data_IF_311398219525
#
_entry.id   IF_311398219525
#
_cell.length_a   1.000
_cell.length_b   1.000
_cell.length_c   1.000
_cell.angle_alpha   90.00
_cell.angle_beta   90.00
_cell.angle_gamma   90.00
#
_symmetry.space_group_name_H-M   'P 1'
#
loop_
_entity.id
_entity.type
_entity.pdbx_description
1 polymer ?
#
# COMPACT_ATOMS: atom_id res chain seq x y z
N UNK A 1 3.27 -6.17 -10.99
CA UNK A 1 2.66 -5.65 -12.02
C UNK A 1 1.45 -5.65 -11.23
N UNK A 2 0.18 -4.49 -12.18
CA UNK A 2 -0.85 -4.19 -11.32
C UNK A 2 -2.08 -5.48 -11.12
N UNK A 3 -1.92 -6.35 -11.77
CA UNK A 3 -3.17 -7.98 -12.29
C UNK A 3 -2.81 -8.67 -10.78
N UNK A 4 -1.65 -8.01 -10.11
CA UNK A 4 -1.38 -9.12 -8.95
C UNK A 4 -1.77 -8.25 -7.34
N UNK A 5 -1.86 -6.95 -7.98
CA UNK A 5 -2.63 -6.21 -6.54
C UNK A 5 -3.70 -5.66 -6.34
N UNK A 6 -4.02 -5.77 -7.67
CA UNK A 6 -5.68 -5.47 -8.07
C UNK A 6 -6.71 -6.32 -7.29
N UNK A 7 -6.78 -7.71 -6.96
CA UNK A 7 -7.52 -8.56 -6.01
C UNK A 7 -7.40 -7.40 -4.66
N UNK A 8 -5.77 -7.50 -3.80
CA UNK A 8 -6.13 -6.70 -2.33
C UNK A 8 -6.52 -5.66 -2.33
N UNK A 9 -6.53 -4.84 -3.27
CA UNK A 9 -7.04 -3.63 -3.53
C UNK A 9 -9.20 -4.04 -3.31
N UNK A 10 -9.18 -4.84 -4.21
CA UNK A 10 -10.37 -4.95 -4.51
C UNK A 10 -11.24 -5.79 -3.71
N UNK A 11 -10.41 -6.33 -2.30
CA UNK A 11 -10.55 -6.82 -0.76
C UNK A 11 -10.84 -6.04 0.04
N UNK A 12 -10.12 -4.75 -0.11
CA UNK A 12 -10.46 -3.64 0.85
C UNK A 12 -11.64 -3.54 1.01
N UNK A 13 -12.36 -3.45 2.53
CA UNK A 13 -13.92 -3.13 2.78
C UNK A 13 -13.91 -1.19 2.54
N UNK A 14 -15.04 -1.12 1.75
CA UNK A 14 -15.49 0.21 1.24
C UNK A 14 -15.61 1.27 2.84
N UNK A 15 -14.84 2.40 2.65
CA UNK A 15 -14.93 2.90 3.60
C UNK A 15 -16.33 3.95 3.70
N UNK A 16 -17.14 3.40 4.49
CA UNK A 16 -18.33 4.65 5.13
C UNK A 16 -17.89 5.60 5.75
N UNK A 17 -18.46 6.78 4.98
CA UNK A 17 -18.43 8.01 5.66
C UNK A 17 -19.32 8.36 6.55
N UNK A 18 -20.42 7.53 7.17
CA UNK A 18 -20.73 7.86 8.48
C UNK A 18 -20.63 6.73 9.46
N UNK A 19 -19.72 6.01 9.57
CA UNK A 19 -18.75 5.03 10.36
C UNK A 19 -18.16 6.46 11.25
N UNK A 20 -19.01 6.06 12.37
CA UNK A 20 -18.47 7.36 13.69
C UNK A 20 -16.58 6.59 13.71
N UNK A 21 -15.84 7.47 13.38
CA UNK A 21 -14.54 7.40 13.87
C UNK A 21 -13.98 7.78 15.02
N UNK A 22 -14.76 7.06 16.27
CA UNK A 22 -14.79 6.85 17.57
C UNK A 22 -15.42 6.00 18.13
N UNK A 23 -16.19 5.35 17.12
CA UNK A 23 -17.28 3.73 17.94
C UNK A 23 -15.76 3.03 17.80
N UNK A 24 -16.03 2.29 19.08
CA UNK A 24 -15.56 0.80 19.70
C UNK A 24 -15.63 -0.18 18.57
N UNK A 25 -14.83 -0.87 17.87
CA UNK A 25 -14.72 -1.82 17.53
C UNK A 25 -15.60 -3.43 17.92
N UNK A 26 -15.89 -3.21 19.10
CA UNK A 26 -16.57 -4.38 20.08
C UNK A 26 -18.32 -3.80 19.43
N UNK A 27 -19.14 -3.16 19.02
CA UNK A 27 -20.22 -2.67 18.67
C UNK A 27 -20.76 -3.22 17.88
N UNK A 28 -20.27 -3.83 16.72
CA UNK A 28 -20.36 -4.24 15.03
C UNK A 28 -19.20 -5.52 14.61
N UNK A 29 -19.59 -6.70 14.47
CA UNK A 29 -18.84 -7.78 13.66
C UNK A 29 -17.45 -7.48 12.56
N UNK A 30 -16.25 -7.63 13.83
CA UNK A 30 -15.24 -8.44 14.01
C UNK A 30 -14.37 -8.44 14.84
N UNK A 31 -13.94 -9.41 15.96
CA UNK A 31 -13.01 -9.55 16.33
C UNK A 31 -11.74 -9.02 16.18
N UNK A 32 -11.28 -7.23 16.48
CA UNK A 32 -10.24 -6.71 16.79
C UNK A 32 -9.23 -7.69 17.28
N UNK A 33 -8.46 -8.30 16.87
CA UNK A 33 -7.52 -8.76 17.43
C UNK A 33 -6.50 -8.01 18.40
N UNK A 34 -6.47 -8.03 19.71
CA UNK A 34 -5.83 -6.78 20.43
C UNK A 34 -5.73 -5.09 20.54
N UNK A 35 -7.52 -4.87 20.59
CA UNK A 35 -8.35 -3.38 20.83
C UNK A 35 -7.33 -2.73 19.37
N UNK A 36 -6.84 -2.94 18.45
CA UNK A 36 -6.58 -1.84 17.28
C UNK A 36 -7.93 -1.28 16.37
N UNK A 37 -8.65 -0.58 15.71
CA UNK A 37 -9.36 -0.70 14.89
C UNK A 37 -8.40 -1.61 14.14
N UNK A 38 -9.64 -2.29 13.19
CA UNK A 38 -9.56 -2.89 11.43
C UNK A 38 -8.05 -2.41 11.06
N UNK A 39 -7.31 -2.94 10.79
CA UNK A 39 -6.10 -2.34 9.89
C UNK A 39 -6.70 -2.23 8.21
N UNK A 40 -6.72 -0.69 8.11
CA UNK A 40 -7.12 -0.11 6.99
C UNK A 40 -5.91 -0.18 5.76
N UNK A 41 -5.88 -0.97 4.84
CA UNK A 41 -4.95 -0.76 3.98
C UNK A 41 -4.26 0.03 3.25
N UNK A 42 -3.35 0.89 2.68
CA UNK A 42 -2.60 1.98 1.85
C UNK A 42 -1.64 1.44 0.49
N UNK A 43 -2.25 1.94 -0.14
CA UNK A 43 -1.20 2.15 -1.34
C UNK A 43 0.19 2.73 -1.38
N UNK A 44 1.20 2.41 -1.45
CA UNK A 44 2.29 2.89 -1.89
C UNK A 44 2.52 2.82 -3.35
N UNK A 45 3.07 3.96 -4.16
CA UNK A 45 3.62 3.87 -5.11
C UNK A 45 5.15 4.23 -5.27
N UNK A 46 5.93 3.48 -5.42
CA UNK A 46 7.53 3.79 -5.73
C UNK A 46 7.34 4.35 -7.03
N UNK A 47 7.93 5.41 -7.38
CA UNK A 47 7.45 6.19 -8.75
C UNK A 47 9.50 6.47 -9.64
N UNK A 48 9.75 6.15 -10.10
CA UNK A 48 10.89 6.33 -10.64
C UNK A 48 10.86 7.07 -11.65
N UNK A 49 10.11 7.98 -11.97
CA UNK A 49 9.32 9.64 -13.14
C UNK A 49 9.52 8.12 -14.70
N UNK A 50 9.44 7.24 -14.83
CA UNK A 50 9.09 6.27 -15.85
C UNK A 50 7.24 6.59 -16.57
N UNK A 51 7.92 7.36 -17.52
CA UNK A 51 6.36 7.88 -18.17
C UNK A 51 5.77 6.96 -19.39
N UNK A 52 6.88 5.74 -19.23
CA UNK A 52 6.35 4.69 -20.76
C UNK A 52 4.83 4.47 -20.76
N UNK A 53 4.13 3.97 -21.98
CA UNK A 53 2.68 4.04 -21.94
C UNK A 53 2.09 3.14 -21.00
N UNK A 54 2.89 1.58 -21.16
CA UNK A 54 2.61 0.28 -19.79
C UNK A 54 2.33 1.21 -18.19
N UNK A 55 3.53 1.50 -17.98
CA UNK A 55 3.93 2.04 -16.64
C UNK A 55 2.91 3.29 -16.21
N UNK A 56 2.30 3.78 -17.21
CA UNK A 56 0.75 5.15 -16.54
C UNK A 56 -0.05 4.16 -16.54
N UNK A 57 -0.60 3.34 -17.88
CA UNK A 57 -1.69 2.32 -17.92
C UNK A 57 -1.78 1.82 -16.52
N UNK A 58 -0.75 1.00 -15.87
CA UNK A 58 -0.82 0.16 -14.92
C UNK A 58 -0.96 1.28 -13.85
N UNK A 59 -0.24 2.08 -13.74
CA UNK A 59 -0.45 3.09 -12.68
C UNK A 59 -2.33 3.58 -12.58
N UNK A 60 -2.55 3.86 -13.16
CA UNK A 60 -3.75 4.71 -13.28
C UNK A 60 -4.82 3.48 -12.75
N UNK A 61 -4.72 1.70 -13.32
CA UNK A 61 -5.69 1.26 -13.05
C UNK A 61 -5.61 0.89 -11.29
N UNK A 62 -4.51 1.02 -10.97
CA UNK A 62 -4.25 0.77 -9.27
C UNK A 62 -4.64 2.05 -8.64
N UNK A 63 -4.26 3.51 -9.25
CA UNK A 63 -4.74 4.50 -8.60
C UNK A 63 -6.27 4.41 -8.33
N UNK A 64 -6.83 4.27 -9.80
CA UNK A 64 -8.62 4.06 -9.82
C UNK A 64 -8.69 3.03 -9.18
N UNK A 65 -8.30 1.81 -8.42
CA UNK A 65 -8.82 0.50 -7.89
C UNK A 65 -9.03 1.29 -6.51
N UNK A 66 -7.79 1.73 -5.93
CA UNK A 66 -7.71 2.36 -4.93
C UNK A 66 -8.59 3.17 -4.05
N UNK A 67 -9.08 4.40 -4.97
CA UNK A 67 -10.20 5.18 -5.11
C UNK A 67 -10.94 4.72 -4.93
N UNK A 68 -11.56 4.02 -5.64
CA UNK A 68 -13.26 3.50 -5.70
C UNK A 68 -13.10 2.77 -4.39
N UNK A 69 -11.95 2.50 -3.69
CA UNK A 69 -12.13 1.46 -2.31
C UNK A 69 -11.55 2.30 -1.11
N UNK A 70 -11.48 3.21 -1.43
CA UNK A 70 -11.03 4.52 -0.29
C UNK A 70 -10.11 4.56 0.43
N UNK A 71 -8.65 3.67 -0.46
CA UNK A 71 -7.62 3.47 -0.25
C UNK A 71 -6.72 4.23 -0.25
N UNK A 72 -5.97 5.05 0.64
CA UNK A 72 -5.18 6.04 0.92
C UNK A 72 -3.87 5.77 -0.17
N UNK A 73 -3.41 6.59 -0.96
CA UNK A 73 -2.46 6.51 -1.96
C UNK A 73 -1.28 7.52 -1.93
N UNK A 74 -0.29 6.75 -1.35
CA UNK A 74 1.06 7.62 -1.00
C UNK A 74 2.45 7.20 -2.35
N UNK A 75 2.96 7.99 -2.78
CA UNK A 75 3.78 8.38 -3.81
C UNK A 75 4.91 9.01 -3.67
N UNK A 76 6.03 7.71 -3.42
CA UNK A 76 7.59 7.80 -3.52
C UNK A 76 8.20 8.29 -4.50
N UNK A 77 8.19 9.59 -5.06
CA UNK A 77 8.83 9.78 -6.23
C UNK A 77 10.35 9.87 -6.35
N UNK A 78 11.11 9.21 -6.74
CA UNK A 78 12.40 9.66 -7.09
C UNK A 78 12.78 10.98 -7.86
N UNK A 79 13.53 11.68 -7.26
CA UNK A 79 13.66 13.07 -7.57
C UNK A 79 15.09 13.89 -8.68
N UNK A 80 15.83 12.45 -8.29
CA UNK A 80 17.50 12.67 -8.82
C UNK A 80 18.35 11.55 -9.44
N UNK A 81 19.10 11.71 -10.10
CA UNK A 81 20.51 10.92 -10.57
C UNK A 81 19.12 9.95 -12.18
N UNK A 82 20.37 9.24 -12.45
CA UNK A 82 20.16 8.44 -13.90
C UNK A 82 18.99 7.46 -13.05
N UNK A 83 18.10 7.20 -14.38
CA UNK A 83 17.06 5.96 -14.03
C UNK A 83 17.64 5.14 -13.21
N UNK A 84 18.52 3.86 -13.20
CA UNK A 84 19.05 3.01 -12.57
C UNK A 84 19.26 3.37 -11.24
N UNK A 85 19.53 4.36 -10.98
CA UNK A 85 20.09 5.29 -9.51
C UNK A 85 19.13 5.60 -8.60
N UNK A 86 17.30 5.96 -9.32
CA UNK A 86 16.52 6.53 -8.95
C UNK A 86 15.77 5.16 -8.55
N UNK A 87 15.42 4.13 -9.30
CA UNK A 87 15.60 2.24 -9.32
C UNK A 87 15.64 2.23 -7.91
N UNK A 88 17.11 2.37 -7.64
CA UNK A 88 17.82 1.39 -6.55
C UNK A 88 17.78 2.26 -5.39
N UNK A 89 17.40 3.77 -5.87
CA UNK A 89 17.07 4.22 -4.20
C UNK A 89 15.88 4.25 -3.82
N UNK A 90 14.56 3.83 -4.69
CA UNK A 90 13.25 3.93 -4.49
C UNK A 90 13.29 2.05 -4.34
N UNK A 91 14.18 1.51 -4.35
CA UNK A 91 13.84 0.07 -3.79
C UNK A 91 14.63 -0.19 -2.46
N UNK A 92 15.27 0.44 -2.04
CA UNK A 92 16.02 0.70 -1.07
C UNK A 92 14.93 1.46 0.37
N UNK A 93 14.37 2.39 -0.21
CA UNK A 93 13.83 2.62 0.53
C UNK A 93 12.75 1.97 0.93
N UNK A 94 11.42 1.56 -0.37
CA UNK A 94 10.69 0.45 0.06
C UNK A 94 10.68 -0.76 0.86
N UNK A 95 11.70 -1.46 0.68
CA UNK A 95 12.39 -2.65 1.54
C UNK A 95 12.62 -1.84 3.04
N UNK A 96 13.12 -0.86 3.05
CA UNK A 96 13.28 -0.38 4.50
C UNK A 96 12.18 0.25 5.19
N UNK A 97 10.70 0.98 4.35
CA UNK A 97 9.61 1.20 4.96
C UNK A 97 8.75 -0.25 4.97
N UNK A 98 8.77 -1.07 4.12
CA UNK A 98 8.28 -2.35 4.68
C UNK A 98 8.70 -3.02 5.80
N UNK A 99 10.40 -2.78 6.04
CA UNK A 99 10.43 -3.17 7.50
C UNK A 99 9.72 -2.82 8.37
N UNK A 100 10.12 -1.28 8.83
CA UNK A 100 9.04 -0.52 9.63
C UNK A 100 7.53 -0.77 9.68
N UNK A 101 7.19 -1.16 8.44
CA UNK A 101 5.96 -1.43 8.50
C UNK A 101 5.58 -2.28 9.73
N UNK A 102 6.19 -3.95 9.05
CA UNK A 102 6.35 -4.72 9.80
C UNK A 102 6.61 -4.91 11.61
N UNK A 103 7.39 -4.38 11.52
CA UNK A 103 7.42 -3.84 13.28
C UNK A 103 6.66 -3.33 13.58
N UNK A 104 5.74 -2.17 13.33
CA UNK A 104 4.86 -1.41 13.79
C UNK A 104 3.31 -2.20 14.00
N UNK A 105 3.18 -3.24 12.60
CA UNK A 105 2.27 -4.15 12.67
C UNK A 105 2.25 -4.94 13.41
N UNK A 106 3.82 -5.59 14.48
CA UNK A 106 4.09 -6.84 15.28
C UNK A 106 4.31 -7.78 13.95
N UNK A 107 4.42 -7.60 12.90
CA UNK A 107 4.79 -9.09 12.08
C UNK A 107 6.23 -8.86 11.19
N UNK A 108 6.82 -9.70 10.93
CA UNK A 108 8.00 -9.46 10.27
C UNK A 108 8.18 -9.40 8.69
N UNK A 109 8.91 -8.09 8.51
CA UNK A 109 8.92 -8.24 7.02
C UNK A 109 9.39 -8.89 6.25
N UNK A 110 8.51 -9.73 4.46
CA UNK A 110 9.11 -10.50 4.07
C UNK A 110 9.85 -9.72 2.88
N UNK A 111 11.04 -9.42 2.81
CA UNK A 111 11.86 -8.70 1.74
C UNK A 111 11.69 -9.75 0.71
N UNK A 112 11.93 -9.18 -0.69
CA UNK A 112 11.86 -9.82 -2.12
C UNK A 112 13.25 -10.57 -2.37
N UNK A 113 13.20 -11.74 -1.88
CA UNK A 113 14.34 -12.39 -2.44
C UNK A 113 14.77 -13.72 -1.37
N UNK A 114 14.08 -13.84 0.03
CA UNK A 114 13.93 -14.75 0.40
C UNK A 114 13.28 -16.20 0.34
N UNK A 115 13.46 -17.03 0.63
CA UNK A 115 13.41 -18.75 0.17
C UNK A 115 11.91 -18.85 1.53
N UNK A 116 10.95 -19.48 0.83
CA UNK A 116 9.47 -19.84 1.73
C UNK A 116 9.95 -20.82 2.59
#
# INVERSE_FOLDING_TARGET
DADHLLPVLAEAGRHDLFDDPFADPLDGEAPAAAGWPAQRPALVLLDDASDGPVVREQRGRLVAAAQARDVRVHRLAGKQGSPIARYGALLATGSYAAAYLAVGLGTTARLVGEPG
#
